data_IF_804072798391
#
_entry.id   IF_804072798391
#
_cell.length_a   1.000
_cell.length_b   1.000
_cell.length_c   1.000
_cell.angle_alpha   90.00
_cell.angle_beta   90.00
_cell.angle_gamma   90.00
#
_symmetry.space_group_name_H-M   'P 1'
#
loop_
_entity.id
_entity.type
_entity.pdbx_description
1 polymer ?
#
# COMPACT_ATOMS: atom_id res chain seq x y z
N UNK A 1 43.82 -24.78 5.61
CA UNK A 1 43.90 -22.88 5.94
C UNK A 1 44.77 -23.06 6.89
N UNK A 2 45.84 -22.34 6.23
CA UNK A 2 47.11 -21.96 7.28
C UNK A 2 46.55 -20.67 8.16
N UNK A 3 46.78 -21.24 9.95
CA UNK A 3 46.60 -20.28 10.40
C UNK A 3 47.09 -19.05 10.26
N UNK A 4 47.64 -18.03 10.63
CA UNK A 4 47.74 -16.93 9.97
C UNK A 4 49.08 -16.77 11.09
N UNK A 5 48.74 -16.88 12.17
CA UNK A 5 49.69 -16.99 13.39
C UNK A 5 50.92 -17.85 13.15
N UNK A 6 51.01 -18.59 12.01
CA UNK A 6 52.34 -19.65 11.57
C UNK A 6 52.81 -18.70 10.46
N UNK A 7 51.94 -17.79 10.04
CA UNK A 7 53.22 -17.34 9.45
C UNK A 7 53.49 -15.99 9.68
N UNK A 8 52.85 -15.32 10.90
CA UNK A 8 53.29 -13.81 11.04
C UNK A 8 54.52 -14.07 12.17
N UNK A 9 54.40 -15.34 13.36
CA UNK A 9 55.46 -15.71 14.20
C UNK A 9 56.71 -14.93 13.33
N UNK A 10 57.30 -15.44 12.40
CA UNK A 10 58.65 -15.13 12.10
C UNK A 10 58.52 -14.30 11.22
N UNK A 11 57.53 -12.81 10.74
CA UNK A 11 57.92 -11.64 10.61
C UNK A 11 58.82 -10.71 11.52
N UNK A 12 60.05 -10.01 11.06
CA UNK A 12 60.84 -9.40 12.05
C UNK A 12 60.18 -8.29 12.36
N UNK A 13 59.44 -7.43 12.19
CA UNK A 13 57.88 -6.74 12.33
C UNK A 13 57.09 -7.16 13.88
N UNK A 14 56.91 -8.13 13.64
CA UNK A 14 56.35 -8.87 14.99
C UNK A 14 56.90 -9.27 15.75
N UNK A 15 58.14 -10.13 15.63
CA UNK A 15 59.12 -10.42 16.53
C UNK A 15 59.63 -8.80 17.37
N UNK A 16 59.91 -7.97 16.64
CA UNK A 16 60.33 -6.87 17.05
C UNK A 16 58.89 -6.10 17.97
N UNK A 17 58.00 -6.19 17.29
CA UNK A 17 56.82 -6.21 18.30
C UNK A 17 56.80 -6.79 19.62
N UNK A 18 56.67 -8.26 19.38
CA UNK A 18 56.92 -8.97 20.53
C UNK A 18 57.76 -8.50 22.07
N UNK A 19 59.07 -8.36 21.37
CA UNK A 19 60.38 -8.12 21.89
C UNK A 19 60.16 -7.15 22.66
N UNK A 20 59.50 -5.47 22.17
CA UNK A 20 58.93 -4.07 23.12
C UNK A 20 57.93 -4.59 23.70
N UNK A 21 57.30 -5.54 23.75
CA UNK A 21 55.99 -5.64 24.74
C UNK A 21 56.43 -5.98 25.79
N UNK A 22 57.65 -7.51 25.63
CA UNK A 22 57.83 -8.48 26.85
C UNK A 22 59.04 -7.66 27.70
N UNK A 23 59.81 -6.74 26.88
CA UNK A 23 60.94 -5.56 27.26
C UNK A 23 60.20 -4.77 28.37
N UNK A 24 59.04 -4.13 27.97
CA UNK A 24 58.15 -3.54 28.66
C UNK A 24 57.76 -4.04 29.65
N UNK A 25 57.10 -5.52 29.98
CA UNK A 25 56.81 -6.00 30.95
C UNK A 25 57.68 -6.42 31.81
N UNK A 26 59.13 -6.83 31.68
CA UNK A 26 60.59 -6.77 32.25
C UNK A 26 60.89 -5.42 32.88
N UNK A 27 60.30 -4.10 32.43
CA UNK A 27 60.79 -2.99 33.06
C UNK A 27 59.55 -2.70 33.83
N UNK A 28 58.51 -3.17 34.24
CA UNK A 28 57.73 -3.04 35.15
C UNK A 28 57.86 -3.65 36.18
N UNK A 29 59.55 -4.47 35.95
CA UNK A 29 59.25 -5.33 37.77
C UNK A 29 60.85 -5.13 38.45
N UNK A 30 61.34 -3.73 38.00
CA UNK A 30 62.38 -2.86 39.10
C UNK A 30 62.31 -1.83 39.04
N UNK A 31 62.16 -1.15 40.24
CA UNK A 31 62.26 0.53 40.58
C UNK A 31 63.39 0.80 41.21
N UNK A 32 63.92 1.65 40.09
CA UNK A 32 64.61 2.81 39.95
C UNK A 32 64.21 3.86 39.61
N UNK A 33 64.34 5.43 40.60
CA UNK A 33 63.66 6.51 40.02
C UNK A 33 64.16 7.56 39.49
N UNK A 34 64.63 7.86 38.29
CA UNK A 34 65.00 9.23 37.57
C UNK A 34 64.28 9.01 36.14
N UNK A 35 64.14 10.58 36.71
CA UNK A 35 63.24 11.10 35.28
C UNK A 35 61.41 11.12 34.76
N UNK A 36 60.98 11.75 35.76
CA UNK A 36 59.13 12.67 34.66
C UNK A 36 60.20 13.28 34.05
N UNK A 37 59.89 12.98 32.67
CA UNK A 37 59.89 13.97 31.92
C UNK A 37 57.67 14.26 31.95
N UNK A 38 57.44 15.15 32.39
CA UNK A 38 55.88 15.36 32.32
C UNK A 38 56.18 15.60 30.63
N UNK A 39 55.25 14.65 30.00
CA UNK A 39 54.21 14.90 28.97
C UNK A 39 52.81 15.08 29.32
N UNK A 40 52.19 16.42 29.39
CA UNK A 40 50.88 16.64 29.43
C UNK A 40 50.22 15.64 28.09
N UNK A 41 49.40 14.73 28.65
CA UNK A 41 48.77 13.60 27.36
C UNK A 41 47.20 14.24 27.92
N UNK A 42 46.68 14.89 27.77
CA UNK A 42 45.60 15.17 27.52
C UNK A 42 44.54 13.98 27.75
N UNK A 43 43.30 13.98 28.92
CA UNK A 43 43.24 12.50 29.08
C UNK A 43 42.04 12.44 27.89
N UNK A 44 42.04 11.78 26.60
CA UNK A 44 41.65 11.08 25.76
C UNK A 44 40.63 10.20 26.23
N UNK A 45 39.51 10.63 26.45
CA UNK A 45 37.99 9.75 27.29
C UNK A 45 38.39 8.56 25.85
N UNK A 46 38.93 7.65 26.16
CA UNK A 46 38.50 6.48 25.85
C UNK A 46 36.98 6.29 25.61
N UNK A 47 36.34 5.75 24.29
CA UNK A 47 34.97 5.18 24.12
C UNK A 47 34.28 4.26 24.73
N UNK A 48 33.16 4.23 25.57
CA UNK A 48 32.85 3.27 26.77
C UNK A 48 33.03 1.93 25.85
N UNK A 49 33.80 1.01 26.88
CA UNK A 49 33.92 -0.06 26.80
C UNK A 49 32.88 -1.35 26.27
N UNK A 50 33.12 -2.07 25.83
CA UNK A 50 32.22 -3.30 25.33
C UNK A 50 30.95 -3.63 25.80
N UNK A 51 31.60 -3.95 27.48
CA UNK A 51 30.89 -4.37 28.12
C UNK A 51 29.91 -3.22 28.59
N UNK A 52 30.04 -2.17 29.06
CA UNK A 52 29.40 -1.13 29.47
C UNK A 52 28.50 -1.18 28.21
N UNK A 53 28.91 -1.00 26.87
CA UNK A 53 27.61 -1.02 25.95
C UNK A 53 26.63 -1.91 25.90
N UNK A 54 26.97 -2.85 25.89
CA UNK A 54 26.64 -4.21 26.06
C UNK A 54 25.16 -4.23 27.58
N UNK A 55 25.52 -3.41 28.15
CA UNK A 55 24.52 -3.42 29.69
C UNK A 55 23.92 -2.25 29.27
N UNK A 56 24.13 -1.58 28.80
CA UNK A 56 23.03 -0.05 28.12
C UNK A 56 22.42 -0.72 27.10
N UNK A 57 22.70 -1.55 26.08
CA UNK A 57 21.55 -2.07 25.32
C UNK A 57 20.87 -3.05 25.40
N UNK A 58 20.98 -3.95 26.54
CA UNK A 58 20.51 -5.25 27.23
C UNK A 58 19.26 -4.79 28.76
N UNK A 59 20.03 -3.51 28.38
CA UNK A 59 19.00 -3.03 30.37
C UNK A 59 17.63 -2.76 29.84
N UNK A 60 16.52 -3.57 29.95
CA UNK A 60 15.19 -2.91 30.18
C UNK A 60 14.55 -1.77 30.24
N UNK A 61 14.77 -0.64 29.16
CA UNK A 61 14.30 0.67 29.10
C UNK A 61 13.19 0.40 28.22
N UNK A 62 12.65 1.91 28.86
CA UNK A 62 10.91 2.06 28.27
C UNK A 62 11.81 2.64 27.17
N UNK A 63 10.98 2.13 25.77
CA UNK A 63 11.14 2.78 24.52
C UNK A 63 11.25 4.30 24.66
N UNK A 64 12.48 4.71 24.01
CA UNK A 64 12.74 6.71 23.89
C UNK A 64 11.21 7.18 23.66
N UNK A 65 11.35 8.39 24.15
CA UNK A 65 9.57 8.93 24.21
C UNK A 65 9.99 9.33 23.20
N UNK A 66 10.54 9.98 21.81
CA UNK A 66 10.57 9.76 21.03
C UNK A 66 10.26 8.64 20.19
N UNK A 67 10.47 7.55 20.13
CA UNK A 67 9.32 5.62 19.93
C UNK A 67 7.94 6.39 20.10
N UNK A 68 7.83 6.46 21.10
CA UNK A 68 6.35 6.61 21.40
C UNK A 68 5.47 7.57 20.74
N UNK A 69 5.99 8.57 20.63
CA UNK A 69 5.24 9.74 20.03
C UNK A 69 5.77 9.57 18.27
N UNK A 70 6.55 8.85 17.84
CA UNK A 70 6.00 7.93 16.56
C UNK A 70 5.20 6.59 16.14
N UNK A 71 4.81 6.29 17.85
CA UNK A 71 3.75 5.14 17.47
C UNK A 71 2.15 5.93 17.29
N UNK A 72 2.16 6.79 18.26
CA UNK A 72 1.31 7.78 18.20
C UNK A 72 0.66 8.44 17.44
N UNK A 73 1.78 8.82 16.45
CA UNK A 73 1.52 9.71 14.69
C UNK A 73 0.85 8.85 13.82
N UNK A 74 1.41 6.96 14.06
CA UNK A 74 1.33 5.92 13.30
C UNK A 74 -0.01 6.02 13.36
N UNK A 75 -0.82 5.71 14.98
CA UNK A 75 -1.79 5.39 15.05
C UNK A 75 -2.91 6.11 14.35
N UNK A 76 -2.98 7.31 15.03
CA UNK A 76 -3.87 8.49 14.49
C UNK A 76 -3.74 8.42 13.22
N UNK A 77 -2.38 8.04 12.08
CA UNK A 77 -2.64 8.17 11.11
C UNK A 77 -3.49 7.10 10.13
N UNK A 78 -2.87 5.70 10.71
CA UNK A 78 -4.41 4.48 10.61
C UNK A 78 -5.75 4.88 10.79
N UNK A 79 -5.83 5.36 11.82
CA UNK A 79 -7.06 5.96 12.27
C UNK A 79 -8.08 6.99 10.86
N UNK A 80 -7.09 7.79 10.67
CA UNK A 80 -7.36 8.62 9.44
C UNK A 80 -8.00 7.69 8.23
N UNK A 81 -6.74 7.12 7.92
CA UNK A 81 -6.78 6.42 6.45
C UNK A 81 -8.02 5.22 6.38
N UNK A 82 -8.35 4.90 7.52
CA UNK A 82 -9.56 3.95 7.69
C UNK A 82 -11.09 4.45 7.61
N UNK A 83 -10.89 5.74 8.36
CA UNK A 83 -11.99 6.38 8.33
C UNK A 83 -12.10 7.05 6.71
N UNK A 84 -11.09 7.35 6.13
CA UNK A 84 -11.05 7.75 4.67
C UNK A 84 -12.09 6.23 3.71
N UNK A 85 -11.47 5.28 3.83
CA UNK A 85 -11.15 4.32 3.22
C UNK A 85 -13.17 4.32 3.58
N UNK A 86 -13.70 4.09 4.67
CA UNK A 86 -14.95 3.79 4.97
C UNK A 86 -15.88 4.72 4.13
N UNK A 87 -15.37 6.49 4.13
CA UNK A 87 -15.71 7.76 3.44
C UNK A 87 -15.99 6.93 1.90
N UNK A 88 -14.98 6.91 1.40
CA UNK A 88 -14.90 6.26 0.06
C UNK A 88 -15.71 5.28 -0.55
N UNK A 89 -15.87 4.17 0.42
CA UNK A 89 -16.84 2.91 0.28
C UNK A 89 -17.89 3.18 0.21
N UNK A 90 -18.43 4.23 1.20
CA UNK A 90 -20.07 5.04 1.49
C UNK A 90 -20.32 5.40 -0.28
N UNK A 91 -19.33 6.38 -0.24
CA UNK A 91 -20.03 7.20 -1.65
C UNK A 91 -19.85 6.40 -2.94
N UNK A 92 -19.01 5.60 -3.38
CA UNK A 92 -18.83 4.33 -3.85
C UNK A 92 -20.61 3.39 -4.29
N UNK A 93 -20.72 3.17 -3.00
CA UNK A 93 -21.82 2.68 -3.16
C UNK A 93 -23.12 3.39 -3.27
N UNK A 94 -23.52 4.36 -2.84
CA UNK A 94 -24.62 5.52 -2.98
C UNK A 94 -24.15 6.06 -4.37
N UNK A 95 -23.35 5.94 -5.39
CA UNK A 95 -22.72 6.11 -6.82
C UNK A 95 -23.37 5.22 -7.51
N UNK A 96 -23.40 3.71 -6.91
CA UNK A 96 -23.70 2.82 -7.75
C UNK A 96 -25.22 2.31 -7.47
N UNK A 97 -25.68 2.51 -5.94
CA UNK A 97 -27.11 2.32 -6.05
C UNK A 97 -28.25 3.49 -6.81
N UNK A 98 -27.10 4.74 -6.83
CA UNK A 98 -27.64 5.43 -8.17
C UNK A 98 -27.82 5.96 -9.28
N UNK A 99 -26.65 4.61 -9.71
CA UNK A 99 -26.75 4.36 -11.75
C UNK A 99 -27.66 3.51 -11.48
N UNK A 100 -27.91 2.24 -11.01
CA UNK A 100 -28.65 1.13 -11.05
C UNK A 100 -30.27 1.79 -10.66
N UNK A 101 -30.81 2.57 -9.53
CA UNK A 101 -31.29 2.79 -10.03
C UNK A 101 -31.78 4.22 -11.15
N UNK A 102 -31.09 4.79 -11.40
CA UNK A 102 -31.46 5.08 -12.74
C UNK A 102 -31.51 4.43 -14.31
N UNK A 103 -30.80 2.93 -14.27
CA UNK A 103 -30.87 2.08 -15.20
C UNK A 103 -31.88 1.02 -15.03
N UNK A 104 -32.97 0.75 -13.88
CA UNK A 104 -33.63 0.55 -13.70
C UNK A 104 -34.63 1.22 -14.13
N UNK A 105 -34.96 2.74 -13.92
CA UNK A 105 -35.90 3.40 -14.63
C UNK A 105 -35.99 3.55 -16.10
N UNK A 106 -35.00 3.55 -16.26
CA UNK A 106 -34.47 3.69 -17.70
C UNK A 106 -35.25 2.24 -18.65
N UNK A 107 -34.80 1.41 -18.16
CA UNK A 107 -35.42 0.13 -18.26
C UNK A 107 -37.14 0.14 -17.97
N UNK A 108 -37.65 0.19 -17.11
CA UNK A 108 -38.98 0.40 -16.85
C UNK A 108 -39.61 1.55 -18.06
N UNK A 109 -38.95 2.51 -18.07
CA UNK A 109 -39.62 3.47 -19.04
C UNK A 109 -39.66 2.79 -21.02
N UNK A 110 -38.34 2.04 -20.66
CA UNK A 110 -38.23 1.54 -21.98
C UNK A 110 -39.67 0.25 -22.03
N UNK A 111 -39.39 -0.66 -21.32
CA UNK A 111 -40.83 -1.54 -21.38
C UNK A 111 -41.91 -1.04 -21.40
N UNK A 112 -42.55 -0.08 -20.21
CA UNK A 112 -43.49 0.65 -20.57
C UNK A 112 -44.19 1.04 -22.20
N UNK A 113 -42.65 1.62 -22.87
CA UNK A 113 -43.30 2.30 -24.03
C UNK A 113 -43.53 0.60 -24.67
N UNK A 114 -42.67 -0.36 -24.64
CA UNK A 114 -43.08 -1.45 -25.75
C UNK A 114 -44.35 -2.12 -25.39
N UNK A 115 -45.03 -2.08 -24.28
CA UNK A 115 -45.86 -2.57 -23.92
C UNK A 115 -47.08 -2.00 -24.58
N UNK A 116 -47.24 -0.09 -24.40
CA UNK A 116 -48.44 0.70 -24.86
C UNK A 116 -48.22 0.16 -26.86
N UNK A 117 -47.08 0.15 -26.87
CA UNK A 117 -46.80 -0.30 -28.39
C UNK A 117 -47.34 -1.50 -29.10
N UNK A 118 -47.59 -2.81 -28.38
CA UNK A 118 -47.88 -3.72 -28.68
C UNK A 118 -49.60 -3.77 -28.38
N UNK A 119 -50.08 -3.26 -27.40
CA UNK A 119 -51.18 -2.77 -27.05
C UNK A 119 -52.46 -1.98 -28.27
N UNK A 120 -51.35 -0.96 -29.06
CA UNK A 120 -51.55 -0.35 -29.89
C UNK A 120 -51.46 -1.44 -31.37
N UNK A 121 -50.36 -2.19 -31.36
CA UNK A 121 -50.50 -3.10 -32.44
C UNK A 121 -51.43 -3.96 -32.32
N UNK A 122 -51.66 -4.55 -31.21
CA UNK A 122 -53.27 -5.34 -31.33
C UNK A 122 -54.37 -4.20 -31.34
N UNK A 123 -54.41 -3.46 -31.69
CA UNK A 123 -55.68 -2.72 -31.49
C UNK A 123 -55.99 -2.56 -32.83
N UNK A 124 -54.75 -2.26 -33.10
CA UNK A 124 -54.55 -1.86 -34.97
C UNK A 124 -55.10 -2.84 -35.61
N UNK A 125 -54.94 -4.16 -35.26
CA UNK A 125 -54.56 -5.61 -35.82
C UNK A 125 -56.14 -5.75 -36.00
N UNK A 126 -56.83 -5.41 -34.94
CA UNK A 126 -58.28 -5.44 -34.44
C UNK A 126 -59.25 -4.91 -34.73
N UNK A 127 -59.14 -3.72 -35.43
CA UNK A 127 -60.07 -2.54 -35.68
C UNK A 127 -60.71 -2.84 -36.75
N UNK A 128 -61.61 -2.94 -37.26
CA UNK A 128 -62.45 -2.91 -38.32
C UNK A 128 -62.18 -2.17 -39.59
N UNK A 129 -61.86 -2.78 -40.28
CA UNK A 129 -61.35 -2.21 -41.96
C UNK A 129 -62.14 -2.02 -42.93
N UNK A 130 -63.77 -2.04 -43.30
CA UNK A 130 -64.86 -2.18 -43.99
C UNK A 130 -65.20 -0.85 -44.27
N UNK A 131 -65.03 0.43 -43.90
CA UNK A 131 -65.26 1.37 -44.52
C UNK A 131 -63.82 2.71 -44.91
N UNK A 132 -62.40 1.86 -45.03
CA UNK A 132 -61.39 2.42 -45.57
C UNK A 132 -60.82 2.42 -46.60
N UNK A 133 -60.61 3.15 -47.39
CA UNK A 133 -60.15 3.26 -48.78
C UNK A 133 -58.74 2.64 -48.80
N UNK A 134 -58.65 2.14 -50.58
CA UNK A 134 -57.65 1.00 -50.61
C UNK A 134 -55.82 2.27 -50.45
N UNK A 135 -56.40 3.25 -50.82
CA UNK A 135 -54.65 3.98 -49.67
C UNK A 135 -54.62 3.78 -48.26
N UNK A 136 -55.81 4.21 -48.19
CA UNK A 136 -55.58 3.95 -46.21
C UNK A 136 -55.55 2.59 -45.55
N UNK A 137 -56.49 1.34 -46.36
CA UNK A 137 -55.34 0.26 -46.03
C UNK A 137 -54.05 -0.11 -46.35
N UNK A 138 -53.57 0.44 -47.47
CA UNK A 138 -52.19 0.46 -47.62
C UNK A 138 -51.40 1.04 -46.77
N UNK A 139 -51.70 2.47 -46.56
CA UNK A 139 -51.00 2.52 -45.00
C UNK A 139 -51.32 2.31 -43.79
N UNK A 140 -52.40 1.50 -43.33
CA UNK A 140 -52.19 0.89 -42.57
C UNK A 140 -51.23 -0.02 -41.98
N UNK A 141 -51.42 -1.05 -43.29
CA UNK A 141 -50.45 -2.05 -43.71
C UNK A 141 -49.00 -1.97 -43.46
N UNK A 142 -48.58 -0.73 -44.06
CA UNK A 142 -46.98 -0.46 -43.51
C UNK A 142 -46.83 0.05 -42.31
N UNK A 143 -48.01 0.47 -41.68
CA UNK A 143 -47.97 1.15 -40.06
C UNK A 143 -47.35 0.06 -39.33
N UNK A 144 -48.05 -1.31 -39.78
CA UNK A 144 -48.31 -2.44 -39.21
C UNK A 144 -47.00 -3.12 -39.17
N UNK A 145 -46.69 -3.10 -40.24
CA UNK A 145 -45.37 -3.80 -40.91
C UNK A 145 -43.76 -2.76 -39.95
N UNK A 146 -44.28 -1.43 -39.90
CA UNK A 146 -43.19 -0.89 -39.28
C UNK A 146 -43.16 -1.91 -37.65
N UNK A 147 -44.17 -1.18 -37.32
CA UNK A 147 -44.25 -1.51 -35.93
C UNK A 147 -43.60 -2.83 -35.30
N UNK A 148 -43.70 -4.15 -36.05
CA UNK A 148 -43.47 -5.15 -35.79
C UNK A 148 -42.04 -5.14 -36.38
N UNK A 149 -41.73 -4.79 -37.09
CA UNK A 149 -40.17 -4.57 -37.38
C UNK A 149 -39.77 -3.74 -36.02
N UNK A 150 -40.06 -2.43 -35.56
CA UNK A 150 -39.50 -1.92 -33.99
C UNK A 150 -39.77 -3.14 -32.78
N UNK A 151 -41.00 -4.08 -32.40
CA UNK A 151 -41.51 -4.33 -31.53
C UNK A 151 -40.33 -5.82 -30.98
N UNK A 152 -39.99 -6.62 -32.67
CA UNK A 152 -39.84 -7.58 -33.02
C UNK A 152 -38.49 -7.63 -33.75
N UNK A 153 -37.52 -6.51 -33.42
CA UNK A 153 -36.08 -7.05 -34.19
C UNK A 153 -35.04 -7.77 -32.61
N UNK A 154 -34.56 -8.77 -33.84
CA UNK A 154 -33.36 -9.43 -32.81
C UNK A 154 -32.62 -8.61 -31.88
N UNK A 155 -32.35 -8.57 -30.66
CA UNK A 155 -31.27 -7.97 -29.90
C UNK A 155 -30.27 -8.71 -30.73
N UNK A 156 -29.15 -7.96 -31.35
CA UNK A 156 -27.98 -8.23 -32.04
C UNK A 156 -26.90 -8.26 -30.81
#
# INVERSE_FOLDING_TARGET
>A
MVHVWRILRHEKKWSAYVKKLSNEKDKSATPNPAQVVNVEVDPKQHPVGHKKAKQERNGKRPAPEAISAIDQKLDKFIEVCNKAEKMAEVQEGLANKKLEAAQLNHKTAQEQTKCKMLDLYKELLSAPTNDLSEEALAERSKAIESMRLALFSKDN
#
